data_IF_576461485840
#
_entry.id   IF_576461485840
#
_cell.length_a   1.000
_cell.length_b   1.000
_cell.length_c   1.000
_cell.angle_alpha   90.00
_cell.angle_beta   90.00
_cell.angle_gamma   90.00
#
_symmetry.space_group_name_H-M   'P 1'
#
loop_
_entity.id
_entity.type
_entity.pdbx_description
1 polymer ?
#
# COMPACT_ATOMS: atom_id res chain seq x y z
N UNK A 1 11.75 -3.41 21.00
CA UNK A 1 11.19 -3.25 19.64
C UNK A 1 12.48 -2.68 18.70
N UNK A 2 12.77 -3.33 17.65
CA UNK A 2 13.96 -2.74 16.83
C UNK A 2 13.74 -1.72 15.83
N UNK A 3 14.67 -1.23 15.96
CA UNK A 3 14.17 0.53 15.14
C UNK A 3 13.54 -0.08 13.50
N UNK A 4 14.13 -0.92 12.77
CA UNK A 4 13.75 -1.60 11.98
C UNK A 4 12.58 -2.04 12.09
N UNK A 5 11.88 -2.46 12.84
CA UNK A 5 10.10 -2.72 13.13
C UNK A 5 9.71 -1.68 13.24
N UNK A 6 10.27 -0.44 14.39
CA UNK A 6 9.12 0.75 14.39
C UNK A 6 8.99 1.49 12.75
N UNK A 7 9.86 1.30 12.50
CA UNK A 7 10.16 1.83 10.75
C UNK A 7 8.85 1.45 9.85
N UNK A 8 8.75 0.23 10.28
CA UNK A 8 8.34 -0.50 8.91
C UNK A 8 6.70 -0.26 9.56
N UNK A 9 6.28 -0.28 10.96
CA UNK A 9 5.06 -0.05 11.28
C UNK A 9 4.24 1.24 10.97
N UNK A 10 5.13 2.25 11.28
CA UNK A 10 5.19 3.39 10.63
C UNK A 10 4.54 3.38 9.20
N UNK A 11 5.75 2.69 8.41
CA UNK A 11 5.35 2.88 7.03
C UNK A 11 3.60 1.86 6.79
N UNK A 12 4.03 0.81 6.98
CA UNK A 12 2.27 0.08 7.05
C UNK A 12 1.30 1.31 7.63
N UNK A 13 1.05 2.02 8.33
CA UNK A 13 -0.04 2.95 9.03
C UNK A 13 0.10 3.51 7.97
N UNK A 14 0.95 4.33 7.25
CA UNK A 14 0.74 5.18 6.03
C UNK A 14 0.00 4.81 4.79
N UNK A 15 0.81 3.50 4.48
CA UNK A 15 0.39 2.34 3.16
C UNK A 15 -1.26 2.16 3.38
N UNK A 16 -1.59 1.31 4.45
CA UNK A 16 -2.86 0.91 4.89
C UNK A 16 -4.15 1.94 4.76
N UNK A 17 -3.51 3.05 5.51
CA UNK A 17 -4.68 4.22 5.61
C UNK A 17 -4.45 4.29 4.14
N UNK A 18 -4.07 4.74 3.64
CA UNK A 18 -4.24 5.11 2.22
C UNK A 18 -4.80 4.07 1.13
N UNK A 19 -5.18 2.48 1.53
CA UNK A 19 -5.74 1.92 1.16
C UNK A 19 -7.11 1.89 1.51
N UNK A 20 -7.35 1.92 2.40
CA UNK A 20 -8.93 2.10 3.23
C UNK A 20 -9.55 3.30 3.24
N UNK A 21 -9.07 4.41 3.15
CA UNK A 21 -9.35 5.61 2.82
C UNK A 21 -10.40 5.69 1.36
N UNK A 22 -10.25 4.11 0.30
CA UNK A 22 -11.05 4.83 -0.54
C UNK A 22 -11.51 3.51 -0.99
N UNK A 23 -11.44 2.47 -0.45
CA UNK A 23 -11.88 0.61 -0.55
C UNK A 23 -13.24 0.93 0.09
N UNK A 24 -14.06 1.22 0.83
CA UNK A 24 -15.01 1.20 1.26
C UNK A 24 -16.09 2.19 0.47
N UNK A 25 -15.53 3.20 -0.51
CA UNK A 25 -16.11 4.24 -0.94
C UNK A 25 -16.05 3.91 -2.60
N UNK A 26 -15.14 2.95 -3.02
CA UNK A 26 -14.63 2.87 -4.33
C UNK A 26 -15.84 2.21 -5.35
N UNK A 27 -16.74 1.75 -4.69
CA UNK A 27 -17.99 1.36 -5.65
C UNK A 27 -19.18 2.35 -5.83
N UNK A 28 -19.00 3.10 -5.20
CA UNK A 28 -19.65 4.42 -5.17
C UNK A 28 -19.12 5.15 -6.52
N UNK A 29 -17.52 5.29 -6.22
CA UNK A 29 -16.70 6.14 -7.34
C UNK A 29 -16.97 5.52 -9.10
N UNK A 30 -17.07 4.39 -9.12
CA UNK A 30 -16.78 3.22 -10.04
C UNK A 30 -18.66 3.61 -10.46
N UNK A 31 -19.65 3.53 -9.94
CA UNK A 31 -20.72 3.81 -10.49
C UNK A 31 -21.64 5.05 -11.02
N UNK A 32 -20.95 6.03 -10.32
CA UNK A 32 -21.56 7.32 -9.89
C UNK A 32 -20.26 8.01 -10.98
N UNK A 33 -18.79 8.14 -10.87
CA UNK A 33 -18.34 9.15 -11.64
C UNK A 33 -18.03 8.42 -13.12
N UNK A 34 -17.46 7.16 -13.19
CA UNK A 34 -17.18 6.22 -14.59
C UNK A 34 -18.76 6.13 -15.25
N UNK A 35 -18.39 6.58 -16.76
CA UNK A 35 -19.34 6.38 -17.94
C UNK A 35 -19.76 4.80 -17.79
N UNK A 36 -20.65 3.95 -17.71
CA UNK A 36 -20.84 2.59 -17.87
C UNK A 36 -20.16 2.01 -16.82
N UNK A 37 -20.14 2.68 -15.34
CA UNK A 37 -19.63 1.97 -14.53
C UNK A 37 -20.79 1.31 -13.47
N UNK A 38 -20.78 0.17 -12.51
CA UNK A 38 -21.35 -0.15 -11.59
C UNK A 38 -21.23 -1.11 -10.76
N UNK A 39 -21.81 -1.24 -9.85
CA UNK A 39 -21.43 -2.22 -8.66
C UNK A 39 -20.22 -3.62 -9.51
N UNK A 40 -20.67 -4.37 -10.60
CA UNK A 40 -20.42 -5.40 -10.93
C UNK A 40 -18.79 -5.02 -11.30
N UNK A 41 -18.91 -4.01 -11.96
CA UNK A 41 -17.37 -3.34 -12.61
C UNK A 41 -16.60 -3.24 -11.56
N UNK A 42 -16.71 -2.00 -10.97
CA UNK A 42 -16.43 -2.30 -9.36
C UNK A 42 -15.61 -3.86 -8.69
N UNK A 43 -16.36 -4.89 -8.71
CA UNK A 43 -15.95 -5.54 -7.97
C UNK A 43 -14.94 -6.97 -9.13
N UNK A 44 -15.18 -6.70 -10.34
CA UNK A 44 -14.22 -6.97 -11.58
C UNK A 44 -12.71 -6.26 -11.83
N UNK A 45 -13.29 -5.09 -11.29
CA UNK A 45 -12.12 -4.32 -11.82
C UNK A 45 -10.90 -4.60 -10.40
N UNK A 46 -11.66 -4.54 -9.08
CA UNK A 46 -10.98 -5.43 -7.73
C UNK A 46 -10.69 -6.64 -7.69
N UNK A 47 -11.18 -7.24 -8.16
CA UNK A 47 -10.74 -8.68 -8.75
C UNK A 47 -9.39 -8.82 -9.66
N UNK A 48 -9.09 -8.13 -10.37
CA UNK A 48 -8.27 -7.75 -11.47
C UNK A 48 -6.74 -7.43 -10.40
N UNK A 49 -7.54 -6.18 -9.46
CA UNK A 49 -5.87 -6.16 -8.42
C UNK A 49 -5.34 -7.79 -7.77
N UNK A 50 -6.78 -8.14 -7.40
CA UNK A 50 -6.17 -9.13 -6.32
C UNK A 50 -5.25 -10.53 -7.45
N UNK A 51 -5.79 -10.65 -8.39
CA UNK A 51 -4.90 -11.82 -9.19
C UNK A 51 -3.81 -10.98 -10.19
N UNK A 52 -3.52 -9.79 -9.94
CA UNK A 52 -2.47 -9.55 -10.29
C UNK A 52 -1.25 -9.32 -9.44
N UNK A 53 -1.99 -9.13 -8.05
CA UNK A 53 -1.23 -8.82 -6.87
C UNK A 53 -0.52 -10.24 -6.92
N UNK A 54 -1.67 -11.81 -6.77
CA UNK A 54 -0.74 -12.75 -6.22
C UNK A 54 0.14 -13.43 -7.09
N UNK A 55 -0.13 -13.08 -8.64
CA UNK A 55 1.10 -13.21 -9.78
C UNK A 55 2.41 -12.61 -9.25
N UNK A 56 2.55 -11.20 -9.16
CA UNK A 56 3.67 -10.62 -8.89
C UNK A 56 3.99 -10.85 -7.12
N UNK A 57 3.44 -11.43 -6.09
CA UNK A 57 3.47 -11.59 -5.35
C UNK A 57 4.32 -12.79 -5.24
N UNK A 58 4.17 -14.29 -6.06
CA UNK A 58 5.26 -14.94 -5.97
C UNK A 58 5.96 -15.34 -6.79
N UNK A 59 6.15 -14.08 -7.86
CA UNK A 59 7.40 -14.17 -8.53
C UNK A 59 7.89 -13.23 -7.89
N UNK A 60 7.94 -12.32 -7.29
CA UNK A 60 8.53 -11.07 -6.18
C UNK A 60 9.33 -12.09 -4.84
N UNK A 61 8.61 -13.02 -4.22
CA UNK A 61 8.89 -13.91 -3.10
C UNK A 61 9.91 -14.92 -3.82
N UNK A 62 10.02 -15.50 -5.11
CA UNK A 62 11.09 -16.59 -5.59
C UNK A 62 12.70 -16.05 -5.22
N UNK A 63 12.52 -14.38 -6.08
CA UNK A 63 13.23 -13.68 -6.84
C UNK A 63 13.98 -12.88 -5.08
N UNK A 64 13.32 -12.50 -4.09
CA UNK A 64 13.74 -12.22 -3.06
C UNK A 64 14.51 -13.18 -1.88
N UNK A 65 14.02 -14.52 -1.87
CA UNK A 65 14.54 -15.30 -1.00
C UNK A 65 15.87 -15.14 -0.78
N UNK A 66 16.73 -14.69 -1.46
CA UNK A 66 18.12 -15.15 -1.63
C UNK A 66 19.14 -13.40 -1.65
N UNK A 67 17.84 -12.65 -1.55
CA UNK A 67 18.16 -10.83 -1.50
C UNK A 67 18.87 -10.87 -0.15
N UNK A 68 19.17 -9.36 0.09
CA UNK A 68 20.04 -8.49 0.93
C UNK A 68 18.90 -7.76 1.55
N UNK A 69 19.25 -6.90 2.50
CA UNK A 69 17.84 -6.36 3.24
C UNK A 69 17.93 -5.08 2.17
N UNK A 70 18.77 -4.41 1.78
CA UNK A 70 18.87 -3.56 0.93
C UNK A 70 18.31 -3.40 -0.43
N UNK A 71 18.05 -4.74 -0.95
CA UNK A 71 17.52 -4.81 -2.24
C UNK A 71 16.40 -5.15 -1.76
N UNK A 72 15.71 -5.97 -0.68
CA UNK A 72 14.53 -5.54 0.05
C UNK A 72 14.02 -4.38 0.16
N UNK A 73 14.35 -3.24 0.13
CA UNK A 73 13.87 -1.84 0.78
C UNK A 73 13.57 -1.43 -0.69
N UNK A 74 14.91 -1.64 -1.65
CA UNK A 74 14.43 -0.63 -2.88
C UNK A 74 13.19 -1.39 -3.64
N UNK A 75 13.24 -3.04 -3.56
CA UNK A 75 12.14 -2.99 -4.33
C UNK A 75 10.66 -2.98 -3.68
N UNK A 76 10.57 -2.80 -1.89
CA UNK A 76 9.45 -2.15 -1.41
C UNK A 76 8.90 -0.63 -1.98
N UNK A 77 9.99 0.22 -2.18
CA UNK A 77 10.30 1.71 -2.51
C UNK A 77 9.49 1.25 -3.79
N UNK A 78 9.64 0.86 -5.05
CA UNK A 78 10.04 0.63 -6.32
C UNK A 78 8.07 0.14 -6.12
N UNK A 79 7.73 -0.48 -5.60
CA UNK A 79 5.84 -1.36 -5.63
C UNK A 79 5.24 0.23 -4.76
N UNK A 80 5.75 0.50 -3.90
CA UNK A 80 4.90 1.76 -3.18
C UNK A 80 4.55 2.97 -3.97
N UNK A 81 5.62 2.84 -4.86
CA UNK A 81 5.75 4.16 -6.13
C UNK A 81 4.84 3.59 -7.42
N UNK A 82 4.30 2.62 -7.34
CA UNK A 82 3.74 1.94 -8.38
C UNK A 82 2.44 1.94 -7.68
N UNK A 83 2.03 1.71 -6.70
CA UNK A 83 0.62 2.19 -6.13
C UNK A 83 0.63 3.29 -5.88
N UNK A 84 1.32 4.43 -5.73
CA UNK A 84 1.30 5.95 -5.95
C UNK A 84 0.65 6.12 -7.46
N UNK A 85 1.34 5.48 -8.39
CA UNK A 85 0.82 5.92 -10.03
C UNK A 85 -0.26 5.11 -10.01
N UNK A 86 -0.86 3.90 -9.53
CA UNK A 86 -2.19 3.46 -9.74
C UNK A 86 -3.23 5.08 -8.88
N UNK A 87 -3.15 5.05 -7.82
CA UNK A 87 -4.08 6.15 -7.21
C UNK A 87 -3.92 7.22 -7.80
N UNK A 88 -2.65 7.84 -8.36
CA UNK A 88 -2.95 9.20 -9.61
C UNK A 88 -3.90 8.76 -10.77
N UNK A 89 -3.49 7.45 -11.17
CA UNK A 89 -4.38 7.13 -12.48
C UNK A 89 -5.83 6.75 -12.25
N UNK A 90 -6.27 6.66 -11.26
CA UNK A 90 -7.61 6.42 -10.45
C UNK A 90 -8.58 7.96 -10.53
N UNK A 91 -7.65 8.69 -10.19
CA UNK A 91 -7.91 10.51 -10.25
C UNK A 91 -8.18 10.78 -12.04
N UNK A 92 -7.36 10.36 -12.58
CA UNK A 92 -7.42 10.63 -13.87
C UNK A 92 -8.68 9.56 -14.81
N UNK A 93 -9.11 8.71 -14.51
CA UNK A 93 -10.15 7.75 -15.03
C UNK A 93 -11.07 7.93 -15.62
N UNK A 94 -11.43 7.78 -16.65
CA UNK A 94 -12.42 8.65 -17.72
C UNK A 94 -13.34 7.20 -17.83
N UNK A 95 -13.25 6.03 -18.15
CA UNK A 95 -13.74 4.90 -18.59
C UNK A 95 -13.55 3.51 -17.97
N UNK A 96 -14.28 2.48 -17.97
CA UNK A 96 -13.90 1.26 -17.27
C UNK A 96 -12.85 0.65 -17.57
N UNK A 97 -12.48 0.69 -18.89
CA UNK A 97 -11.24 -0.26 -18.69
C UNK A 97 -9.82 0.46 -18.07
N UNK A 98 -9.95 1.74 -17.87
CA UNK A 98 -8.74 2.48 -16.36
C UNK A 98 -9.09 1.93 -15.43
N UNK A 99 -9.91 1.93 -15.15
CA UNK A 99 -10.47 1.25 -13.58
C UNK A 99 -9.66 -0.64 -13.53
N UNK A 100 -9.80 -1.69 -14.51
CA UNK A 100 -8.65 -2.40 -14.56
C UNK A 100 -7.45 -2.28 -14.88
N UNK A 101 -7.30 -1.27 -15.28
CA UNK A 101 -5.86 -1.03 -15.54
C UNK A 101 -4.79 -0.76 -14.53
N UNK A 102 -5.75 0.56 -13.58
CA UNK A 102 -5.13 0.91 -12.16
C UNK A 102 -4.67 0.22 -11.20
N UNK A 103 -6.35 -1.05 -11.34
CA UNK A 103 -6.06 -2.04 -10.58
C UNK A 103 -5.35 -2.87 -10.16
N UNK A 104 -4.86 -3.42 -11.67
CA UNK A 104 -3.78 -3.73 -11.93
C UNK A 104 -2.02 -3.78 -11.38
N UNK A 105 -2.43 -2.20 -11.80
CA UNK A 105 -0.82 -1.35 -11.26
C UNK A 105 -0.76 -1.25 -9.80
N UNK A 106 -2.11 -1.11 -9.17
CA UNK A 106 -1.98 -1.11 -7.50
C UNK A 106 -1.36 -2.79 -7.34
N UNK A 107 -2.23 -3.75 -7.63
CA UNK A 107 -1.95 -5.00 -7.73
C UNK A 107 -0.70 -5.53 -7.89
N UNK A 108 0.12 -5.21 -9.04
CA UNK A 108 1.76 -5.17 -9.11
C UNK A 108 2.46 -4.41 -8.20
N UNK A 109 1.95 -3.35 -7.73
CA UNK A 109 2.89 -2.63 -6.83
C UNK A 109 2.76 -3.43 -5.32
N UNK A 110 2.01 -3.29 -4.89
CA UNK A 110 1.88 -4.32 -3.67
C UNK A 110 2.08 -5.75 -3.98
N UNK A 111 2.10 -6.46 -5.11
CA UNK A 111 2.75 -7.56 -5.36
C UNK A 111 3.84 -7.75 -4.82
N UNK A 112 4.71 -6.98 -5.73
CA UNK A 112 6.28 -6.82 -5.70
C UNK A 112 6.94 -6.64 -4.45
N UNK A 113 5.91 -5.53 -3.90
CA UNK A 113 6.15 -5.13 -2.42
C UNK A 113 6.40 -5.98 -1.00
N UNK A 114 5.22 -6.79 -1.03
CA UNK A 114 4.59 -7.55 0.28
C UNK A 114 5.96 -8.53 0.74
N UNK A 115 6.28 -9.43 -0.08
CA UNK A 115 7.05 -10.35 -0.15
C UNK A 115 8.76 -9.76 1.18
N UNK A 116 9.12 -8.52 0.10
CA UNK A 116 10.23 -7.73 0.80
C UNK A 116 10.14 -7.30 2.03
N UNK A 117 8.70 -6.47 2.18
CA UNK A 117 8.61 -5.97 3.53
C UNK A 117 7.88 -6.86 4.50
N UNK A 118 7.52 -7.93 4.16
CA UNK A 118 7.52 -8.63 5.30
C UNK A 118 8.38 -9.74 5.81
N UNK A 119 9.53 -10.20 4.77
CA UNK A 119 10.80 -10.66 4.89
C UNK A 119 11.30 -9.68 6.08
N UNK A 120 11.64 -8.19 5.82
CA UNK A 120 12.37 -7.56 6.59
C UNK A 120 11.45 -7.17 7.80
N UNK A 121 10.41 -7.44 8.26
CA UNK A 121 9.74 -7.27 9.08
C UNK A 121 10.12 -8.32 10.37
N UNK A 122 9.52 -9.74 9.83
CA UNK A 122 9.78 -10.56 10.56
C UNK A 122 11.38 -11.31 10.96
N UNK A 123 12.37 -11.19 9.97
CA UNK A 123 13.83 -10.87 10.14
C UNK A 123 14.59 -10.22 11.25
N UNK A 124 13.46 -9.00 11.84
CA UNK A 124 13.50 -8.02 12.78
C UNK A 124 13.05 -8.34 14.00
N UNK A 125 12.23 -8.80 14.10
CA UNK A 125 11.49 -8.85 15.51
C UNK A 125 12.09 -9.44 16.54
N UNK A 126 12.19 -8.96 17.72
CA UNK A 126 12.73 -9.30 18.84
C UNK A 126 12.39 -10.68 19.08
N UNK A 127 13.46 -11.45 19.56
CA UNK A 127 13.19 -12.79 20.20
C UNK A 127 12.36 -12.79 21.21
N UNK A 128 11.70 -13.62 21.26
CA UNK A 128 10.70 -13.88 22.35
C UNK A 128 9.54 -12.83 22.47
N UNK A 129 9.19 -12.17 21.53
CA UNK A 129 8.21 -10.92 21.90
C UNK A 129 7.61 -10.66 20.30
N UNK A 130 7.82 -11.85 19.50
CA UNK A 130 7.01 -11.28 18.05
C UNK A 130 5.87 -11.71 18.40
N UNK A 131 4.76 -12.33 19.06
CA UNK A 131 3.61 -11.99 18.97
C UNK A 131 2.89 -10.84 19.90
N UNK A 132 4.02 -10.31 20.38
CA UNK A 132 3.57 -8.69 20.84
C UNK A 132 3.89 -7.86 19.82
N UNK A 133 5.13 -7.60 18.74
CA UNK A 133 5.47 -6.85 18.01
C UNK A 133 4.35 -7.09 17.01
N UNK A 134 3.88 -8.39 16.55
CA UNK A 134 2.89 -8.52 15.48
C UNK A 134 1.28 -7.66 15.84
N UNK A 135 0.77 -7.95 17.25
CA UNK A 135 0.12 -7.68 17.92
C UNK A 135 0.08 -5.55 17.92
N UNK A 136 1.24 -5.33 18.28
CA UNK A 136 1.21 -3.80 18.32
C UNK A 136 1.23 -3.28 16.24
N UNK A 137 1.74 -4.07 15.68
CA UNK A 137 1.27 -3.72 14.44
C UNK A 137 0.47 -3.40 14.13
N UNK A 138 -0.80 -4.98 14.30
CA UNK A 138 -2.28 -5.13 13.67
C UNK A 138 -3.10 -3.42 14.39
N UNK A 139 -2.57 -3.56 15.67
CA UNK A 139 -3.15 -2.68 16.49
C UNK A 139 -3.14 -0.72 15.88
N UNK A 140 -2.10 -0.92 15.50
CA UNK A 140 -1.71 0.48 14.76
C UNK A 140 -1.72 0.54 13.69
N UNK A 141 -2.01 -0.51 13.02
CA UNK A 141 -2.28 -0.52 10.89
C UNK A 141 -4.01 -0.36 11.00
N UNK A 142 -4.55 -1.42 12.05
CA UNK A 142 -6.29 -1.34 11.76
C UNK A 142 -7.00 0.09 12.42
N UNK A 143 -6.13 1.05 13.54
CA UNK A 143 -6.34 2.02 14.14
C UNK A 143 -6.01 3.28 12.98
N UNK A 144 -5.52 3.35 11.94
CA UNK A 144 -4.95 3.79 11.18
C UNK A 144 -6.18 3.84 9.84
N UNK A 145 -6.35 2.69 9.46
CA UNK A 145 -7.00 2.55 8.64
C UNK A 145 -8.31 2.42 8.97
N UNK A 146 -9.03 2.39 10.41
CA UNK A 146 -10.48 2.93 10.90
C UNK A 146 -10.90 4.30 10.84
N UNK A 147 -9.68 4.94 10.91
CA UNK A 147 -9.27 6.17 10.98
C UNK A 147 -9.59 7.19 9.26
N UNK A 148 -8.96 6.51 8.71
CA UNK A 148 -8.72 6.65 7.22
C UNK A 148 -9.80 6.82 6.58
N UNK A 149 -10.32 5.27 6.63
CA UNK A 149 -11.99 5.18 6.35
C UNK A 149 -13.09 6.20 6.36
N UNK A 150 -13.09 6.88 7.69
CA UNK A 150 -13.86 7.94 7.72
C UNK A 150 -13.55 9.21 7.19
N UNK A 151 -12.13 9.55 7.33
CA UNK A 151 -11.73 10.54 6.60
C UNK A 151 -11.51 10.13 4.97
N UNK A 152 -11.63 9.56 4.72
CA UNK A 152 -11.35 9.32 3.04
C UNK A 152 -13.16 9.28 2.43
N UNK A 153 -14.34 8.54 3.29
CA UNK A 153 -15.38 9.55 2.88
C UNK A 153 -16.05 10.37 3.05
N UNK A 154 -15.23 11.22 4.33
CA UNK A 154 -15.64 13.02 4.48
C UNK A 154 -14.78 13.57 2.85
N UNK A 155 -13.58 13.39 2.50
CA UNK A 155 -12.69 13.48 1.81
C UNK A 155 -13.76 13.78 0.48
N UNK A 156 -13.95 12.67 0.19
CA UNK A 156 -14.83 12.18 -1.15
C UNK A 156 -16.23 12.59 -1.29
N UNK A 157 -16.71 13.29 -0.18
CA UNK A 157 -18.31 13.90 -0.19
C UNK A 157 -17.49 15.72 -0.21
N UNK A 158 -16.76 15.74 0.34
CA UNK A 158 -16.85 17.48 0.23
C UNK A 158 -16.15 18.13 -0.77
N UNK A 159 -14.86 17.31 -1.19
CA UNK A 159 -13.94 17.73 -2.27
C UNK A 159 -13.97 16.64 -3.56
N UNK A 160 -14.78 16.18 -3.49
CA UNK A 160 -14.78 14.69 -4.60
C UNK A 160 -13.34 13.66 -4.37
N UNK A 161 -13.88 12.75 -5.26
CA UNK A 161 -12.95 11.77 -5.44
C UNK A 161 -11.69 12.11 -5.93
N UNK A 162 -11.22 13.07 -7.16
CA UNK A 162 -10.54 13.40 -7.77
C UNK A 162 -9.24 13.56 -6.70
N UNK A 163 -9.82 14.51 -5.84
CA UNK A 163 -9.11 15.76 -4.57
C UNK A 163 -8.53 13.95 -3.34
N UNK A 164 -9.62 13.19 -3.64
CA UNK A 164 -9.17 11.59 -2.63
C UNK A 164 -7.93 11.21 -2.87
N UNK A 165 -8.28 10.91 -4.45
CA UNK A 165 -6.95 9.97 -4.71
C UNK A 165 -5.80 10.56 -4.83
N UNK A 166 -5.57 12.11 -4.97
CA UNK A 166 -4.25 12.67 -5.14
C UNK A 166 -3.80 12.42 -3.64
N UNK A 167 -4.64 13.04 -2.59
CA UNK A 167 -4.83 12.87 -1.37
C UNK A 167 -3.60 11.34 -0.58
N UNK A 168 -4.29 10.22 -1.67
CA UNK A 168 -4.06 9.23 -1.08
C UNK A 168 -2.71 8.58 -1.55
N UNK A 169 -2.34 9.06 -3.09
CA UNK A 169 -1.29 8.86 -3.54
C UNK A 169 0.01 9.70 -2.90
N UNK A 170 -0.25 10.97 -2.51
CA UNK A 170 0.74 11.74 -1.56
C UNK A 170 1.04 11.03 -0.24
N UNK A 171 -0.34 10.64 0.48
CA UNK A 171 -0.06 9.46 1.43
C UNK A 171 0.55 8.45 1.52
N UNK A 172 0.24 7.75 0.75
CA UNK A 172 0.87 6.36 0.24
C UNK A 172 2.27 6.44 0.10
N UNK A 173 2.82 7.56 -0.45
CA UNK A 173 4.39 7.90 -0.66
C UNK A 173 5.05 8.48 0.36
N UNK A 174 4.43 8.87 1.27
CA UNK A 174 4.80 9.18 2.89
C UNK A 174 5.01 7.90 3.75
N UNK A 175 4.78 6.57 3.00
CA UNK A 175 5.40 5.45 3.70
C UNK A 175 7.04 5.08 3.50
N UNK A 176 7.42 5.72 2.62
CA UNK A 176 8.52 5.16 2.11
C UNK A 176 9.68 6.11 2.96
N UNK A 177 8.95 6.98 3.40
CA UNK A 177 9.99 7.86 4.49
C UNK A 177 10.65 7.19 5.60
N UNK A 178 9.75 6.70 6.21
CA UNK A 178 10.26 5.67 7.31
C UNK A 178 11.50 4.65 7.26
N UNK A 179 11.51 4.03 5.82
CA UNK A 179 12.38 3.10 4.93
C UNK A 179 13.84 3.88 4.82
N UNK A 180 13.57 5.10 4.20
CA UNK A 180 14.82 5.91 3.91
C UNK A 180 15.51 6.31 5.29
N UNK A 181 14.90 7.23 6.08
CA UNK A 181 15.55 7.25 7.53
C UNK A 181 16.49 6.27 8.10
N UNK A 182 15.62 4.71 8.12
CA UNK A 182 16.12 3.83 8.27
C UNK A 182 17.75 3.38 8.02
N UNK A 183 17.31 3.05 6.58
CA UNK A 183 18.87 3.10 5.51
C UNK A 183 19.82 4.23 5.72
N UNK A 184 19.84 5.25 6.05
CA UNK A 184 21.05 6.22 5.88
C UNK A 184 21.35 6.08 7.60
N UNK A 185 20.41 5.62 8.66
CA UNK A 185 20.70 5.58 9.83
C UNK A 185 21.96 4.23 10.22
N UNK A 186 21.41 3.38 9.13
CA UNK A 186 22.30 2.19 9.31
C UNK A 186 23.80 2.28 8.47
N UNK A 187 23.96 2.89 7.70
CA UNK A 187 25.18 3.90 6.52
C UNK A 187 26.00 4.09 7.73
N UNK A 188 25.39 5.54 8.21
CA UNK A 188 25.84 6.28 9.39
C UNK A 188 26.74 5.65 10.64
N UNK A 189 26.18 4.63 10.68
CA UNK A 189 26.47 3.60 12.23
C UNK A 189 27.57 2.65 11.63
N UNK A 190 28.28 2.49 10.15
CA UNK A 190 29.43 1.78 9.68
C UNK A 190 29.31 0.30 9.59
N UNK A 191 28.12 0.09 9.54
CA UNK A 191 27.26 -1.39 9.23
C UNK A 191 27.39 -1.54 7.81
#
# INVERSE_FOLDING_TARGET
>A
MNPVVKAFIISEIFLWSSWNAIIPIFAIFAATKIPGGNTEIAAASFSTYLIVRVIFELISGRYLSKSTDIQKFIISIIGIILMSVGYVGFALTKNVSSLFLFYGVIGMGLGIASPAKNSLFSSHLDKDKEVTEWSVYDGFVFMGMAMSATIGGFVANRYGFTFLFYLVAITNLLSIIPYILYAEKKKANGA
#
